data_IF_640164904556
#
_entry.id   IF_640164904556
#
_cell.length_a   1.000
_cell.length_b   1.000
_cell.length_c   1.000
_cell.angle_alpha   90.00
_cell.angle_beta   90.00
_cell.angle_gamma   90.00
#
_symmetry.space_group_name_H-M   'P 1'
#
loop_
_entity.id
_entity.type
_entity.pdbx_description
1 polymer ?
#
# COMPACT_ATOMS: atom_id res chain seq x y z
N UNK A 1 -9.41 6.22 -3.19
CA UNK A 1 -10.21 4.96 -2.35
C UNK A 1 -9.78 3.59 -2.83
N UNK A 2 -9.78 2.98 -3.67
CA UNK A 2 -9.49 1.75 -3.73
C UNK A 2 -8.60 1.10 -2.48
N UNK A 3 -7.54 1.28 -2.03
CA UNK A 3 -6.25 1.20 -1.09
C UNK A 3 -7.29 1.20 0.02
N UNK A 4 -7.45 2.34 0.49
CA UNK A 4 -8.41 2.63 1.88
C UNK A 4 -9.42 1.64 1.99
N UNK A 5 -10.21 1.47 0.94
CA UNK A 5 -11.04 0.74 1.18
C UNK A 5 -10.41 -1.09 1.16
N UNK A 6 -9.56 -1.72 0.44
CA UNK A 6 -8.83 -3.07 0.80
C UNK A 6 -7.89 -2.96 2.04
N UNK A 7 -7.84 -2.10 2.61
CA UNK A 7 -6.97 -1.90 3.58
C UNK A 7 -8.04 -1.57 4.60
N UNK A 8 -9.11 -1.83 4.61
CA UNK A 8 -9.94 -1.67 6.02
C UNK A 8 -10.01 -0.29 6.51
N UNK A 9 -9.43 0.49 6.03
CA UNK A 9 -9.04 1.75 6.93
C UNK A 9 -10.07 2.73 7.82
N UNK A 10 -11.55 2.21 7.43
CA UNK A 10 -12.37 2.56 8.21
C UNK A 10 -12.71 1.89 9.36
N UNK A 11 -11.98 0.50 9.46
CA UNK A 11 -12.37 0.00 10.90
C UNK A 11 -10.94 -0.21 11.66
N UNK A 12 -11.25 -0.54 12.91
CA UNK A 12 -10.26 -0.77 13.71
C UNK A 12 -9.45 -1.21 13.58
N UNK A 13 -7.76 -1.09 13.48
CA UNK A 13 -6.81 -2.27 13.24
C UNK A 13 -6.89 -3.09 14.37
N UNK A 14 -6.27 -4.31 14.26
CA UNK A 14 -5.69 -5.46 15.34
C UNK A 14 -4.78 -4.42 16.62
N UNK A 15 -5.28 -5.25 18.07
CA UNK A 15 -4.41 -4.48 18.97
C UNK A 15 -2.69 -4.73 19.00
N UNK A 16 -2.36 -3.86 19.00
CA UNK A 16 -0.93 -3.39 18.37
C UNK A 16 -0.32 -3.67 17.32
N UNK A 17 -1.33 -3.33 15.96
CA UNK A 17 -1.15 -3.18 14.36
C UNK A 17 -1.59 -1.53 14.42
N UNK A 18 -1.03 -0.94 13.48
CA UNK A 18 -1.11 0.43 12.94
C UNK A 18 -1.05 0.12 11.93
N UNK A 19 -1.93 1.19 10.70
CA UNK A 19 -2.52 1.37 9.66
C UNK A 19 -1.48 2.77 9.30
N UNK A 20 -0.48 3.12 8.00
CA UNK A 20 0.08 4.08 7.78
C UNK A 20 -0.87 4.33 6.60
N UNK A 21 -1.80 5.16 5.49
CA UNK A 21 -1.79 5.48 3.86
C UNK A 21 -1.16 6.37 3.37
N UNK A 22 -0.59 6.10 2.43
CA UNK A 22 0.20 6.83 1.54
C UNK A 22 -0.37 7.51 0.28
N UNK A 23 -0.46 8.60 -0.45
CA UNK A 23 -0.31 8.23 -1.62
C UNK A 23 0.39 9.37 -2.62
N UNK A 24 0.72 9.26 -3.91
CA UNK A 24 1.72 9.62 -4.64
C UNK A 24 1.15 10.07 -5.82
N UNK A 25 0.89 11.41 -6.73
CA UNK A 25 0.58 11.25 -8.08
C UNK A 25 2.38 11.05 -8.60
N UNK A 26 2.94 10.77 -9.98
CA UNK A 26 3.96 11.03 -10.20
C UNK A 26 3.85 10.44 -12.02
N UNK A 27 4.68 11.34 -12.61
CA UNK A 27 4.61 10.28 -14.24
C UNK A 27 3.44 9.68 -15.09
N UNK A 28 2.22 10.81 -14.96
CA UNK A 28 0.84 10.65 -15.22
C UNK A 28 0.19 9.89 -14.65
N UNK A 29 0.29 8.87 -13.36
CA UNK A 29 0.09 7.88 -12.62
C UNK A 29 -0.61 8.37 -11.35
N UNK A 30 -1.37 7.96 -10.56
CA UNK A 30 -1.52 8.09 -9.33
C UNK A 30 -1.29 6.41 -8.26
N UNK A 31 -0.58 6.27 -7.77
CA UNK A 31 -0.33 5.09 -6.96
C UNK A 31 -0.71 5.96 -5.22
N UNK A 32 -1.15 4.78 -4.36
CA UNK A 32 -1.88 4.40 -3.13
C UNK A 32 -1.20 3.25 -2.61
N UNK A 33 -0.83 3.56 -1.30
CA UNK A 33 -0.46 2.07 -0.48
C UNK A 33 -0.50 2.61 0.67
N UNK A 34 -0.92 1.46 1.29
CA UNK A 34 -1.52 1.23 2.81
C UNK A 34 -0.50 -0.05 3.49
N UNK A 35 0.16 0.43 4.56
CA UNK A 35 0.71 -0.66 5.38
C UNK A 35 0.47 -0.66 6.62
N UNK A 36 0.35 -2.17 6.83
CA UNK A 36 -0.21 -2.41 8.32
C UNK A 36 1.02 -3.08 8.69
N UNK A 37 1.38 -2.59 9.78
CA UNK A 37 2.32 -2.29 10.97
C UNK A 37 2.55 -3.20 12.17
N UNK A 38 3.21 -3.29 13.15
CA UNK A 38 3.47 -3.17 14.67
C UNK A 38 4.90 -3.06 14.94
N UNK A 39 4.92 -2.01 15.87
CA UNK A 39 5.98 -1.94 16.54
C UNK A 39 6.27 -2.49 17.81
N UNK A 40 7.90 -3.28 17.83
CA UNK A 40 7.98 -3.95 19.06
C UNK A 40 8.83 -3.49 20.42
N UNK A 41 9.19 -3.53 21.38
CA UNK A 41 9.34 -2.61 22.53
C UNK A 41 10.76 -2.36 22.51
N UNK A 42 11.10 -2.46 21.44
CA UNK A 42 12.63 -2.40 21.22
C UNK A 42 12.85 -1.04 19.77
N UNK A 43 11.37 -1.05 19.46
CA UNK A 43 11.58 0.09 18.42
C UNK A 43 11.45 -0.60 17.03
N UNK A 44 11.74 -1.62 16.70
CA UNK A 44 11.82 -2.60 15.52
C UNK A 44 10.01 -2.64 15.18
N UNK A 45 10.38 -2.41 13.69
CA UNK A 45 9.23 -2.01 13.05
C UNK A 45 9.07 -3.42 11.86
N UNK A 46 7.68 -4.23 12.00
CA UNK A 46 7.41 -5.27 11.30
C UNK A 46 5.97 -5.07 10.33
N UNK A 47 6.37 -5.03 9.25
CA UNK A 47 5.46 -5.07 8.03
C UNK A 47 4.42 -6.31 8.17
N UNK A 48 3.31 -5.97 8.15
CA UNK A 48 2.78 -7.26 8.13
C UNK A 48 2.23 -7.33 6.62
N UNK A 49 1.55 -6.69 5.93
CA UNK A 49 0.71 -6.42 4.71
C UNK A 49 0.87 -4.95 4.56
N UNK A 50 0.85 -5.00 3.25
CA UNK A 50 1.01 -3.59 2.23
C UNK A 50 -0.14 -3.92 1.21
N UNK A 51 -0.81 -3.02 0.97
CA UNK A 51 -2.28 -2.84 0.20
C UNK A 51 -1.82 -1.48 -0.71
N UNK A 52 -1.96 -1.93 -2.02
CA UNK A 52 -1.18 -0.83 -3.15
C UNK A 52 -2.40 -0.96 -4.57
N UNK A 53 -2.67 0.23 -4.87
CA UNK A 53 -2.73 0.40 -6.01
C UNK A 53 -2.19 1.75 -6.92
N UNK A 54 -1.99 0.81 -7.83
CA UNK A 54 -1.36 2.29 -9.09
C UNK A 54 -2.50 2.33 -10.17
N UNK A 55 -3.28 3.20 -10.70
CA UNK A 55 -3.77 3.77 -11.55
C UNK A 55 -2.70 4.84 -12.91
N UNK A 56 -2.49 3.60 -13.82
CA UNK A 56 -1.49 3.80 -15.21
C UNK A 56 -2.54 4.68 -16.13
N UNK A 57 -3.55 4.75 -15.81
CA UNK A 57 -4.17 5.57 -17.08
C UNK A 57 -4.63 4.47 -18.29
N UNK A 58 -3.94 4.16 -19.09
CA UNK A 58 -3.77 3.12 -20.24
C UNK A 58 -2.96 2.40 -19.82
N UNK A 59 -3.46 0.91 -19.50
CA UNK A 59 -2.67 -0.30 -19.38
C UNK A 59 -2.82 -1.18 -20.30
N UNK A 60 -1.55 -0.68 -21.00
CA UNK A 60 -1.11 -1.59 -22.40
C UNK A 60 -0.63 -3.09 -21.99
N UNK A 61 -0.16 -3.22 -21.20
CA UNK A 61 0.63 -4.59 -21.01
C UNK A 61 0.47 -4.27 -19.37
N UNK A 62 -0.86 -5.12 -18.35
CA UNK A 62 -0.94 -5.48 -17.58
C UNK A 62 0.14 -5.85 -16.34
N UNK A 63 0.21 -7.60 -16.76
CA UNK A 63 1.91 -8.43 -16.47
C UNK A 63 2.96 -7.30 -15.89
N UNK A 64 3.34 -6.39 -16.83
CA UNK A 64 4.28 -5.88 -16.76
C UNK A 64 4.14 -4.72 -16.02
N UNK A 65 2.69 -3.82 -15.40
CA UNK A 65 2.25 -3.20 -14.80
C UNK A 65 2.20 -3.66 -13.63
N UNK A 66 1.87 -5.20 -12.95
CA UNK A 66 1.88 -5.48 -11.70
C UNK A 66 3.26 -6.06 -11.32
N UNK A 67 4.18 -6.40 -12.13
CA UNK A 67 5.92 -6.99 -11.93
C UNK A 67 6.61 -5.19 -11.63
N UNK A 68 5.88 -4.30 -11.99
CA UNK A 68 6.31 -3.01 -11.47
C UNK A 68 6.49 -2.48 -10.10
N UNK A 69 4.67 -2.71 -9.99
CA UNK A 69 3.91 -2.28 -9.08
C UNK A 69 4.61 -3.24 -7.64
N UNK A 70 4.53 -4.18 -7.75
CA UNK A 70 4.85 -5.21 -6.81
C UNK A 70 6.87 -4.97 -6.24
N UNK A 71 7.64 -4.80 -7.45
CA UNK A 71 8.81 -4.76 -7.58
C UNK A 71 8.96 -3.57 -6.58
N UNK A 72 8.41 -2.47 -6.66
CA UNK A 72 8.59 -0.91 -6.03
C UNK A 72 8.15 -1.15 -4.89
N UNK A 73 7.39 -1.65 -4.27
CA UNK A 73 7.19 -1.83 -2.81
C UNK A 73 7.95 -2.74 -2.06
N UNK A 74 9.08 -3.09 -2.23
CA UNK A 74 10.30 -4.06 -1.56
C UNK A 74 10.94 -3.05 -0.69
#
# INVERSE_FOLDING_TARGET
QAVADKAGWGTPAPKGVFRGLAHCKAFASYVAACAEVSVSSDGTVKIHRIVAATDSGHAVNPQQIAAQVEGSFV
#
